data_IF_322272230753
#
_entry.id   IF_322272230753
#
_cell.length_a   1.000
_cell.length_b   1.000
_cell.length_c   1.000
_cell.angle_alpha   90.00
_cell.angle_beta   90.00
_cell.angle_gamma   90.00
#
_symmetry.space_group_name_H-M   'P 1'
#
loop_
_entity.id
_entity.type
_entity.pdbx_description
1 polymer ?
#
# COMPACT_ATOMS: atom_id res chain seq x y z
N UNK A 1 -18.14 0.92 -6.27
CA UNK A 1 -19.18 1.43 -6.60
C UNK A 1 -19.69 2.53 -6.27
N UNK A 2 -20.54 3.31 -7.14
CA UNK A 2 -20.68 4.53 -7.34
C UNK A 2 -22.34 4.64 -7.81
N UNK A 3 -23.18 5.36 -7.12
CA UNK A 3 -24.50 5.48 -7.29
C UNK A 3 -24.21 6.56 -8.43
N UNK A 4 -25.16 5.72 -9.93
CA UNK A 4 -25.30 7.19 -10.77
C UNK A 4 -26.85 7.65 -11.16
N UNK A 5 -26.32 8.90 -11.40
CA UNK A 5 -27.70 10.12 -11.51
C UNK A 5 -28.42 9.35 -13.13
N UNK A 6 -29.63 9.40 -12.84
CA UNK A 6 -30.94 8.88 -13.73
C UNK A 6 -30.05 9.38 -15.65
N UNK A 7 -29.59 10.34 -15.45
CA UNK A 7 -29.08 10.74 -17.12
C UNK A 7 -27.98 10.30 -17.34
N UNK A 8 -26.70 9.69 -16.29
CA UNK A 8 -26.20 8.52 -16.32
C UNK A 8 -26.99 7.56 -16.91
N UNK A 9 -27.78 6.61 -16.09
CA UNK A 9 -28.69 5.70 -16.49
C UNK A 9 -28.87 5.58 -18.21
N UNK A 10 -29.48 6.41 -17.74
CA UNK A 10 -30.19 6.59 -19.76
C UNK A 10 -29.70 6.55 -20.47
N UNK A 11 -28.57 7.35 -20.53
CA UNK A 11 -27.28 7.44 -21.46
C UNK A 11 -26.53 5.85 -21.65
N UNK A 12 -26.38 5.41 -20.63
CA UNK A 12 -25.92 3.59 -20.71
C UNK A 12 -26.84 3.01 -21.05
N UNK A 13 -27.99 3.14 -21.23
CA UNK A 13 -29.09 2.11 -21.54
C UNK A 13 -28.93 2.54 -23.17
N UNK A 14 -28.95 4.24 -23.50
CA UNK A 14 -29.17 4.26 -24.65
C UNK A 14 -27.78 3.59 -25.70
N UNK A 15 -26.70 3.78 -25.50
CA UNK A 15 -25.53 3.29 -25.38
C UNK A 15 -25.78 1.76 -25.57
N UNK A 16 -26.35 1.10 -25.25
CA UNK A 16 -26.33 -0.33 -25.20
C UNK A 16 -25.48 -1.18 -24.14
N UNK A 17 -24.68 -0.07 -23.24
CA UNK A 17 -24.18 -1.08 -22.41
C UNK A 17 -25.17 -1.54 -20.93
N UNK A 18 -26.26 -1.49 -20.88
CA UNK A 18 -26.72 -2.13 -20.26
C UNK A 18 -28.29 -2.19 -21.09
N UNK A 19 -29.70 -3.63 -20.27
CA UNK A 19 -30.61 -3.20 -21.40
C UNK A 19 -31.60 -2.73 -20.02
N UNK A 20 -31.39 -2.35 -19.22
CA UNK A 20 -32.03 -1.13 -18.32
C UNK A 20 -31.42 -0.41 -17.26
N UNK A 21 -31.77 0.93 -16.86
CA UNK A 21 -31.41 2.07 -15.74
C UNK A 21 -30.64 0.69 -14.39
N UNK A 22 -29.65 1.09 -14.37
CA UNK A 22 -29.13 0.60 -13.00
C UNK A 22 -28.99 1.90 -12.39
N UNK A 23 -28.69 1.82 -10.87
CA UNK A 23 -28.84 3.04 -9.88
C UNK A 23 -27.02 2.58 -9.62
N UNK A 24 -26.65 1.50 -9.81
CA UNK A 24 -25.40 1.19 -9.41
C UNK A 24 -24.46 0.51 -10.56
N UNK A 25 -23.23 0.86 -10.53
CA UNK A 25 -22.39 0.39 -11.36
C UNK A 25 -21.62 -0.68 -10.48
N UNK A 26 -20.84 -1.99 -10.59
CA UNK A 26 -20.00 -2.74 -10.16
C UNK A 26 -19.16 -3.16 -11.51
N UNK A 27 -18.04 -3.12 -11.63
CA UNK A 27 -17.12 -3.16 -12.77
C UNK A 27 -16.17 -4.40 -12.00
N UNK A 28 -16.60 -5.59 -12.16
CA UNK A 28 -16.49 -6.73 -11.30
C UNK A 28 -15.01 -7.68 -12.16
N UNK A 29 -14.93 -6.70 -13.48
CA UNK A 29 -14.13 -7.50 -14.31
C UNK A 29 -13.20 -6.47 -15.13
N UNK A 30 -11.49 -6.81 -14.64
CA UNK A 30 -10.96 -6.07 -15.20
C UNK A 30 -9.90 -6.70 -16.48
N UNK A 31 -10.10 -6.46 -17.71
CA UNK A 31 -10.10 -6.75 -19.32
C UNK A 31 -8.78 -6.45 -19.20
N UNK A 32 -7.93 -5.53 -19.06
CA UNK A 32 -6.07 -5.58 -19.16
C UNK A 32 -5.58 -6.44 -17.73
N UNK A 33 -5.95 -6.79 -16.98
CA UNK A 33 -5.53 -8.21 -15.67
C UNK A 33 -5.59 -9.87 -16.75
N UNK A 34 -6.42 -9.55 -17.38
CA UNK A 34 -6.67 -11.30 -18.31
C UNK A 34 -5.79 -10.69 -19.89
N UNK A 35 -5.02 -10.01 -19.77
CA UNK A 35 -4.67 -9.49 -20.87
C UNK A 35 -2.82 -9.91 -20.30
N UNK A 36 -2.37 -9.66 -19.05
CA UNK A 36 -1.47 -10.15 -18.41
C UNK A 36 -1.08 -11.30 -18.12
N UNK A 37 -2.42 -12.28 -17.74
CA UNK A 37 -2.64 -13.53 -17.46
C UNK A 37 -2.29 -14.35 -19.43
N UNK A 38 -2.84 -13.77 -20.22
CA UNK A 38 -3.09 -14.74 -21.25
C UNK A 38 -1.00 -14.68 -21.91
N UNK A 39 -0.37 -13.21 -21.91
CA UNK A 39 1.14 -13.33 -21.92
C UNK A 39 1.46 -13.93 -21.14
N UNK A 40 1.31 -14.33 -19.63
CA UNK A 40 2.06 -15.43 -19.02
C UNK A 40 1.91 -16.80 -19.40
N UNK A 41 1.08 -16.93 -20.17
CA UNK A 41 -0.03 -18.25 -20.60
C UNK A 41 0.73 -18.79 -22.19
N UNK A 42 1.87 -17.61 -22.50
CA UNK A 42 2.56 -17.82 -23.81
C UNK A 42 1.71 -16.67 -24.78
N UNK A 43 0.53 -16.53 -25.26
CA UNK A 43 0.28 -15.96 -25.94
C UNK A 43 0.87 -14.47 -26.38
N UNK A 44 0.57 -13.80 -27.39
CA UNK A 44 1.15 -12.53 -28.28
C UNK A 44 2.57 -12.53 -27.96
N UNK A 45 3.26 -10.82 -28.58
CA UNK A 45 4.48 -10.75 -28.74
C UNK A 45 5.41 -10.68 -28.04
N UNK A 46 4.86 -10.56 -26.90
CA UNK A 46 5.91 -10.28 -25.89
C UNK A 46 5.22 -10.70 -24.47
N UNK A 47 6.19 -11.19 -23.72
CA UNK A 47 5.66 -12.50 -22.84
C UNK A 47 6.13 -11.66 -20.82
N UNK A 48 6.23 -12.11 -20.33
CA UNK A 48 7.21 -11.82 -18.84
C UNK A 48 7.70 -12.84 -19.13
N UNK A 49 8.97 -12.39 -18.02
CA UNK A 49 9.94 -13.07 -17.61
C UNK A 49 9.83 -14.74 -16.87
N UNK A 50 10.39 -15.69 -17.19
CA UNK A 50 9.55 -17.00 -17.10
C UNK A 50 9.11 -17.49 -15.18
N UNK A 51 10.41 -16.69 -14.78
CA UNK A 51 10.09 -16.85 -13.20
C UNK A 51 9.27 -15.93 -12.50
N UNK A 52 8.40 -15.11 -13.31
CA UNK A 52 7.14 -14.16 -12.89
C UNK A 52 5.87 -14.42 -13.55
N UNK A 53 5.68 -15.45 -14.22
CA UNK A 53 4.80 -16.61 -15.30
C UNK A 53 3.94 -16.76 -14.32
N UNK A 54 4.36 -17.71 -13.13
CA UNK A 54 3.16 -18.25 -12.30
C UNK A 54 3.04 -17.77 -11.60
N UNK A 55 3.22 -16.92 -10.94
CA UNK A 55 2.63 -15.31 -9.88
C UNK A 55 2.19 -14.20 -10.92
N UNK A 56 2.24 -13.72 -12.45
CA UNK A 56 1.07 -13.56 -12.93
C UNK A 56 -0.05 -13.88 -12.79
N UNK A 57 0.14 -15.19 -13.43
CA UNK A 57 -1.21 -16.05 -13.42
C UNK A 57 -1.98 -16.16 -12.26
N UNK A 58 -1.43 -16.98 -11.34
CA UNK A 58 -2.08 -16.58 -9.72
C UNK A 58 -3.05 -14.98 -9.49
N UNK A 59 -2.16 -14.11 -9.60
CA UNK A 59 -2.19 -12.77 -8.81
C UNK A 59 -3.47 -11.81 -10.00
N UNK A 60 -2.73 -11.87 -11.22
CA UNK A 60 -3.43 -10.99 -12.40
C UNK A 60 -4.99 -11.52 -12.79
N UNK A 61 -5.45 -11.77 -11.55
CA UNK A 61 -6.96 -12.03 -12.49
C UNK A 61 -8.11 -10.84 -12.87
N UNK A 62 -8.53 -11.10 -13.65
CA UNK A 62 -9.59 -10.20 -14.25
C UNK A 62 -11.01 -9.84 -12.95
N UNK A 63 -11.36 -10.80 -12.28
CA UNK A 63 -12.01 -10.46 -10.98
C UNK A 63 -11.80 -10.75 -9.92
N UNK A 64 -12.24 -9.84 -9.07
CA UNK A 64 -11.52 -9.57 -7.47
C UNK A 64 -11.78 -10.83 -6.72
N UNK A 65 -10.71 -11.43 -6.35
CA UNK A 65 -9.99 -12.32 -5.70
C UNK A 65 -9.47 -11.89 -4.72
N UNK A 66 -9.89 -12.59 -3.06
CA UNK A 66 -9.24 -12.48 -2.58
C UNK A 66 -8.33 -13.41 -1.86
N UNK A 67 -6.92 -12.50 -1.35
CA UNK A 67 -5.81 -13.45 -1.68
C UNK A 67 -5.95 -13.08 0.27
N UNK A 68 -5.22 -14.50 1.04
CA UNK A 68 -4.85 -14.46 2.12
C UNK A 68 -3.76 -13.72 2.61
N UNK A 69 -3.43 -12.63 3.32
CA UNK A 69 -2.03 -12.43 3.72
C UNK A 69 -1.22 -13.16 3.97
N UNK A 70 -0.20 -13.47 2.66
CA UNK A 70 0.91 -13.67 2.73
C UNK A 70 1.72 -14.08 4.05
N UNK A 71 1.27 -15.30 4.94
CA UNK A 71 1.87 -15.29 6.29
C UNK A 71 3.25 -15.98 6.41
N UNK A 72 2.78 -17.30 5.07
CA UNK A 72 4.08 -18.19 5.21
C UNK A 72 5.10 -17.66 4.84
N UNK A 73 6.34 -17.81 5.48
CA UNK A 73 7.31 -17.73 5.47
C UNK A 73 7.47 -15.93 6.56
N UNK A 74 6.86 -16.43 7.07
CA UNK A 74 6.93 -15.11 8.43
C UNK A 74 7.18 -15.97 9.69
N UNK A 75 7.34 -16.82 9.51
CA UNK A 75 8.05 -17.79 10.93
C UNK A 75 8.51 -16.67 11.84
N UNK A 76 8.50 -16.49 12.74
CA UNK A 76 9.31 -15.67 14.12
C UNK A 76 8.81 -14.43 13.66
N UNK A 77 8.65 -13.89 12.64
CA UNK A 77 7.88 -12.39 13.02
C UNK A 77 6.43 -12.19 13.54
N UNK A 78 6.49 -11.52 14.14
CA UNK A 78 5.14 -11.72 15.25
C UNK A 78 4.61 -10.19 15.23
N UNK A 79 5.07 -9.27 14.74
CA UNK A 79 4.50 -8.21 15.20
C UNK A 79 3.86 -7.43 13.59
N UNK A 80 3.01 -6.88 13.77
CA UNK A 80 2.30 -6.71 12.26
C UNK A 80 2.83 -4.99 11.96
N UNK A 81 2.71 -4.64 10.85
CA UNK A 81 3.49 -3.71 10.86
C UNK A 81 2.44 -2.64 9.50
N UNK A 82 1.74 -1.40 9.95
CA UNK A 82 0.76 -0.55 9.34
C UNK A 82 1.13 0.43 8.89
N UNK A 83 1.06 1.16 7.71
CA UNK A 83 0.93 2.47 7.42
C UNK A 83 -0.11 3.20 7.42
N UNK A 84 -0.15 4.88 7.25
CA UNK A 84 -1.13 5.81 7.42
C UNK A 84 -0.63 6.49 6.65
N UNK A 85 -1.21 7.25 5.70
CA UNK A 85 -1.22 8.87 5.23
C UNK A 85 -0.96 9.43 5.87
N UNK A 86 -0.16 10.58 6.76
CA UNK A 86 -0.31 11.64 7.46
C UNK A 86 -1.45 12.25 6.63
N UNK A 87 -1.95 13.44 7.97
CA UNK A 87 -3.30 14.32 6.99
C UNK A 87 -2.21 15.40 6.23
N UNK A 88 -1.42 16.11 7.00
CA UNK A 88 -0.54 17.21 6.69
C UNK A 88 0.31 16.66 4.83
N UNK A 89 0.12 16.10 5.03
CA UNK A 89 1.14 15.29 3.80
C UNK A 89 0.59 14.32 2.71
N UNK A 90 0.63 15.22 1.26
CA UNK A 90 0.08 14.51 0.29
C UNK A 90 0.98 13.24 -0.14
N UNK A 91 1.26 12.22 -0.22
CA UNK A 91 2.14 11.05 -0.24
C UNK A 91 3.81 11.69 -0.56
N UNK A 92 4.36 11.78 -0.60
CA UNK A 92 6.20 11.99 -0.83
C UNK A 92 6.16 13.24 -1.56
N UNK A 93 4.56 14.23 -2.26
CA UNK A 93 4.74 15.00 -2.80
C UNK A 93 4.92 16.45 -1.87
N UNK A 94 4.17 16.31 -1.04
CA UNK A 94 4.52 17.21 0.27
C UNK A 94 5.73 17.43 1.26
N UNK A 95 6.72 16.30 0.51
CA UNK A 95 8.01 16.42 1.29
C UNK A 95 9.16 17.66 0.84
N UNK A 96 8.33 17.99 -0.75
CA UNK A 96 9.42 19.45 -1.19
C UNK A 96 8.84 20.48 -0.54
N UNK A 97 8.01 20.63 0.60
CA UNK A 97 6.93 21.85 0.78
C UNK A 97 7.99 21.84 2.44
N UNK A 98 8.72 23.04 2.64
CA UNK A 98 9.17 23.52 3.77
C UNK A 98 8.33 23.54 4.84
N UNK A 99 7.00 23.69 4.89
CA UNK A 99 5.63 24.54 5.72
C UNK A 99 5.57 22.55 6.51
N UNK A 100 5.24 22.25 5.64
CA UNK A 100 5.14 20.72 5.68
C UNK A 100 6.13 20.03 6.31
N UNK A 101 7.20 19.85 6.18
CA UNK A 101 8.13 19.31 6.59
C UNK A 101 8.64 19.93 8.50
N UNK A 102 7.95 21.17 8.72
CA UNK A 102 8.02 21.64 10.02
C UNK A 102 7.09 20.65 10.82
N UNK A 103 6.17 20.34 10.23
CA UNK A 103 5.17 19.18 11.09
C UNK A 103 5.63 17.75 10.71
N UNK A 104 6.14 17.35 9.68
CA UNK A 104 6.75 15.54 9.12
C UNK A 104 7.86 15.81 9.15
N UNK A 105 8.98 16.36 10.21
CA UNK A 105 10.27 16.13 9.20
C UNK A 105 11.53 15.25 9.41
N UNK A 106 10.64 13.97 9.98
CA UNK A 106 10.97 12.71 10.23
C UNK A 106 9.91 11.54 10.11
N UNK A 107 10.12 10.53 9.68
CA UNK A 107 9.25 9.40 10.08
C UNK A 107 9.80 8.19 10.97
N UNK A 108 9.17 8.25 12.19
CA UNK A 108 10.00 7.22 13.18
C UNK A 108 8.88 6.31 12.84
N UNK A 109 9.02 5.04 13.64
CA UNK A 109 8.21 4.09 13.61
C UNK A 109 8.17 3.98 15.05
N UNK A 110 5.96 3.80 15.05
CA UNK A 110 5.92 3.84 16.25
C UNK A 110 5.85 2.71 16.93
N UNK A 111 6.01 2.03 18.23
CA UNK A 111 6.37 0.94 18.82
C UNK A 111 4.81 1.16 19.89
N UNK A 112 4.30 0.36 20.30
CA UNK A 112 3.46 -0.27 21.30
C UNK A 112 4.36 0.22 22.77
N UNK A 113 4.23 0.48 23.97
CA UNK A 113 5.18 0.51 25.43
C UNK A 113 5.65 -1.26 25.64
N UNK A 114 4.91 -2.53 25.09
CA UNK A 114 5.31 -3.38 25.35
C UNK A 114 6.81 -4.06 24.57
N UNK A 115 6.40 -3.25 23.40
CA UNK A 115 7.82 -3.61 22.53
C UNK A 115 9.12 -2.76 23.02
N UNK A 116 8.78 -1.19 23.27
CA UNK A 116 9.78 -0.47 23.84
C UNK A 116 10.39 -0.96 25.11
N UNK A 117 9.67 -1.40 25.64
CA UNK A 117 10.10 -1.78 27.29
C UNK A 117 10.94 -3.54 26.77
N UNK A 118 10.99 -4.21 26.36
CA UNK A 118 11.23 -5.45 25.76
C UNK A 118 12.12 -5.22 25.75
N UNK A 119 12.59 -4.47 24.56
CA UNK A 119 13.80 -4.08 23.87
C UNK A 119 14.73 -2.74 24.72
N UNK A 120 14.00 -2.54 25.64
CA UNK A 120 14.93 -1.50 26.56
C UNK A 120 14.99 -0.14 25.70
N UNK A 121 14.29 0.50 24.76
CA UNK A 121 14.34 1.30 23.77
C UNK A 121 13.49 2.47 24.74
N UNK A 122 14.05 3.98 24.34
CA UNK A 122 13.76 5.28 24.13
C UNK A 122 13.20 5.97 23.03
N UNK A 123 12.38 6.80 23.28
CA UNK A 123 11.83 8.01 22.09
C UNK A 123 12.82 8.84 21.19
N UNK A 124 13.08 8.81 19.75
CA UNK A 124 14.60 8.66 19.58
C UNK A 124 15.56 7.80 19.52
N UNK A 125 15.45 7.00 20.06
CA UNK A 125 16.25 5.57 19.59
C UNK A 125 16.54 5.21 18.27
N UNK A 126 17.13 4.30 17.70
CA UNK A 126 17.74 3.83 16.64
C UNK A 126 17.28 2.44 16.45
N UNK A 127 16.37 1.92 16.03
CA UNK A 127 15.89 0.32 15.79
C UNK A 127 15.80 -0.57 14.54
N UNK A 128 16.05 -1.34 14.23
CA UNK A 128 16.63 -2.17 13.04
C UNK A 128 15.18 -2.94 13.01
N UNK A 129 14.40 -2.46 11.82
CA UNK A 129 13.11 -3.34 11.68
C UNK A 129 13.14 -4.58 10.57
N UNK A 130 13.23 -5.30 10.42
CA UNK A 130 13.14 -6.76 9.91
C UNK A 130 12.41 -7.41 9.70
N UNK A 131 11.96 -7.62 8.21
CA UNK A 131 10.69 -8.71 7.35
C UNK A 131 11.18 -9.81 6.50
N UNK A 132 10.80 -10.55 5.90
CA UNK A 132 10.97 -11.48 5.28
C UNK A 132 11.72 -10.67 3.55
N UNK A 133 11.81 -9.72 3.70
CA UNK A 133 11.95 -8.83 2.18
C UNK A 133 13.10 -7.85 2.03
N UNK A 134 13.43 -8.06 3.58
CA UNK A 134 15.25 -6.74 4.22
C UNK A 134 14.48 -6.49 5.57
N UNK A 135 15.40 -4.99 5.69
CA UNK A 135 15.60 -4.78 7.35
C UNK A 135 16.36 -2.95 6.99
N UNK A 136 15.18 -2.10 7.81
CA UNK A 136 15.48 -0.99 7.96
C UNK A 136 15.79 -0.48 9.09
N UNK A 137 16.45 0.59 9.02
CA UNK A 137 16.63 1.33 10.30
C UNK A 137 16.23 2.44 10.85
N UNK A 138 15.40 2.95 11.44
CA UNK A 138 14.51 4.22 11.63
C UNK A 138 14.59 4.32 13.01
N UNK A 139 14.03 5.73 13.51
CA UNK A 139 14.22 6.10 14.75
C UNK A 139 12.53 5.58 15.14
N UNK A 140 12.85 5.29 16.97
CA UNK A 140 11.64 5.01 17.23
C UNK A 140 10.66 5.60 17.90
N UNK A 141 9.54 5.86 18.46
CA UNK A 141 8.59 6.33 18.90
C UNK A 141 7.81 5.68 19.68
N UNK A 142 7.45 6.04 21.31
CA UNK A 142 6.71 4.94 21.77
C UNK A 142 5.20 5.57 21.41
N UNK A 143 4.01 4.72 21.38
CA UNK A 143 2.76 4.97 21.01
C UNK A 143 1.90 4.08 21.99
N UNK A 144 1.38 4.31 23.42
CA UNK A 144 0.90 3.11 24.16
C UNK A 144 -0.98 3.20 23.29
N UNK A 145 -0.94 3.77 22.63
CA UNK A 145 -2.36 3.48 21.92
C UNK A 145 -2.57 2.20 20.83
N UNK A 146 -1.22 1.65 20.89
CA UNK A 146 -1.28 0.65 19.83
C UNK A 146 -1.28 -0.59 19.97
N UNK A 147 -1.85 -1.46 19.61
CA UNK A 147 -2.07 -2.94 19.88
C UNK A 147 -0.63 -3.32 19.98
N UNK A 148 -0.07 -4.46 21.34
CA UNK A 148 1.12 -4.88 21.58
C UNK A 148 1.42 -5.53 20.62
N UNK A 149 0.93 -6.04 19.18
CA UNK A 149 1.88 -6.57 18.33
C UNK A 149 1.43 -6.06 17.53
N UNK A 150 1.68 -4.91 17.46
CA UNK A 150 1.64 -4.07 16.02
C UNK A 150 2.96 -2.53 16.46
N UNK A 151 3.22 -2.04 14.92
CA UNK A 151 4.02 -1.12 14.69
C UNK A 151 3.32 -0.84 13.52
N UNK A 152 3.91 0.85 13.80
CA UNK A 152 3.00 2.13 12.88
C UNK A 152 3.60 2.65 12.37
N UNK A 153 3.74 3.58 11.31
CA UNK A 153 4.55 4.75 10.90
C UNK A 153 3.89 5.03 9.29
N UNK A 154 4.27 6.62 9.30
CA UNK A 154 3.79 7.24 8.46
C UNK A 154 3.85 6.60 7.19
N UNK A 155 3.34 6.59 5.82
CA UNK A 155 3.81 6.46 4.84
C UNK A 155 3.72 7.61 4.32
N UNK A 156 5.34 7.25 2.80
CA UNK A 156 5.37 8.69 2.34
C UNK A 156 6.20 9.82 2.81
N UNK A 157 6.75 9.98 3.47
CA UNK A 157 7.38 11.09 4.45
C UNK A 157 8.63 10.98 4.98
N UNK A 158 9.58 11.72 5.55
CA UNK A 158 10.86 11.64 5.75
C UNK A 158 12.12 11.25 4.64
N UNK A 159 11.65 11.84 3.12
CA UNK A 159 12.14 12.04 2.11
C UNK A 159 13.65 12.44 3.02
N UNK A 160 15.14 11.97 2.37
CA UNK A 160 16.04 12.77 2.61
C UNK A 160 16.86 13.20 1.36
N UNK A 161 16.28 12.97 0.18
CA UNK A 161 17.24 13.17 -1.44
C UNK A 161 16.09 13.00 -1.80
N UNK A 162 16.60 13.61 -3.58
CA UNK A 162 15.73 14.29 -4.55
C UNK A 162 14.28 14.89 -4.19
N UNK A 163 14.14 16.09 -3.66
CA UNK A 163 13.59 17.08 -3.61
C UNK A 163 14.30 17.86 -3.80
N UNK A 164 13.98 19.38 -4.16
CA UNK A 164 14.69 20.58 -4.40
C UNK A 164 15.23 21.22 -3.24
N UNK A 165 14.34 20.66 -2.06
CA UNK A 165 13.88 21.44 -0.38
C UNK A 165 14.70 20.52 0.60
N UNK A 166 15.46 19.60 -0.18
CA UNK A 166 16.70 18.48 0.42
C UNK A 166 17.98 18.98 0.51
N UNK A 167 18.73 19.40 0.74
CA UNK A 167 20.00 20.39 0.88
C UNK A 167 20.86 19.25 1.33
N UNK A 168 20.59 17.98 1.48
CA UNK A 168 21.93 16.76 2.11
C UNK A 168 21.79 15.28 1.41
#
# INVERSE_FOLDING_TARGET
YKPWNRAYQDWAVGMGLYDSPQPYLFSLYVEPMRKFQLAAEGHGKRQPPDHLRARIKEKMSPLPIWYETDQQGNEGFTVNALTQRPMAMYHSWGSQNAWLRQLHGRNPMYLPTKLMRAHALQDGDWAEITSPHGAITVPVMEMAALNENTIWTWNAIGKRKGAWALDE
#
